data_IF_522157031263
#
_entry.id   IF_522157031263
#
_cell.length_a   1.000
_cell.length_b   1.000
_cell.length_c   1.000
_cell.angle_alpha   90.00
_cell.angle_beta   90.00
_cell.angle_gamma   90.00
#
_symmetry.space_group_name_H-M   'P 1'
#
loop_
_entity.id
_entity.type
_entity.pdbx_description
1 polymer ?
#
# COMPACT_ATOMS: atom_id res chain seq x y z
N UNK A 1 7.47 -22.27 -67.05
CA UNK A 1 7.01 -23.55 -67.28
C UNK A 1 5.63 -23.59 -65.78
N UNK A 2 4.53 -23.38 -65.68
CA UNK A 2 3.19 -24.21 -66.23
C UNK A 2 3.27 -25.54 -65.53
N UNK A 3 2.54 -25.85 -64.78
CA UNK A 3 1.27 -26.62 -64.49
C UNK A 3 0.67 -26.57 -63.02
N UNK A 4 -0.78 -26.62 -63.78
CA UNK A 4 -1.69 -26.73 -62.67
C UNK A 4 -2.20 -27.82 -62.18
N UNK A 5 -3.32 -27.51 -61.14
CA UNK A 5 -4.31 -28.63 -60.78
C UNK A 5 -4.81 -28.21 -58.81
N UNK A 6 -5.93 -27.41 -58.83
CA UNK A 6 -7.07 -27.75 -59.29
C UNK A 6 -7.85 -28.62 -58.25
N UNK A 7 -8.99 -28.16 -57.52
CA UNK A 7 -10.03 -29.01 -56.72
C UNK A 7 -9.77 -30.36 -55.66
N UNK A 8 -10.31 -29.50 -54.80
CA UNK A 8 -12.22 -30.22 -54.36
C UNK A 8 -12.60 -29.77 -53.68
N UNK A 9 -14.08 -29.56 -53.48
CA UNK A 9 -15.26 -28.75 -52.87
C UNK A 9 -15.92 -29.96 -52.01
N UNK A 10 -16.57 -29.17 -51.09
CA UNK A 10 -17.31 -30.35 -50.66
C UNK A 10 -18.38 -29.54 -49.52
N UNK A 11 -19.51 -29.49 -49.93
CA UNK A 11 -20.32 -29.05 -49.62
C UNK A 11 -21.06 -30.15 -48.49
N UNK A 12 -21.39 -29.51 -46.92
CA UNK A 12 -22.54 -30.10 -46.13
C UNK A 12 -23.41 -29.36 -45.33
N UNK A 13 -24.43 -29.74 -45.51
CA UNK A 13 -25.56 -29.26 -45.40
C UNK A 13 -25.67 -28.83 -43.66
N UNK A 14 -26.09 -27.71 -43.65
CA UNK A 14 -27.32 -27.40 -42.64
C UNK A 14 -27.85 -27.87 -41.56
N UNK A 15 -28.09 -27.60 -40.31
CA UNK A 15 -28.73 -28.12 -39.08
C UNK A 15 -29.91 -26.41 -38.29
N UNK A 16 -30.85 -26.37 -38.44
CA UNK A 16 -31.15 -25.34 -37.87
C UNK A 16 -31.60 -25.96 -36.25
N UNK A 17 -31.06 -24.67 -36.04
CA UNK A 17 -31.52 -24.83 -34.49
C UNK A 17 -31.98 -23.02 -33.68
N UNK A 18 -33.45 -23.24 -33.92
CA UNK A 18 -34.07 -22.14 -33.17
C UNK A 18 -33.86 -21.94 -31.53
N UNK A 19 -33.28 -20.81 -31.23
CA UNK A 19 -34.40 -20.44 -29.80
C UNK A 19 -34.50 -19.30 -29.78
N UNK A 20 -35.26 -19.13 -29.53
CA UNK A 20 -35.73 -18.06 -29.46
C UNK A 20 -35.87 -17.88 -27.19
N UNK A 21 -35.18 -17.00 -27.10
CA UNK A 21 -35.69 -16.78 -25.48
C UNK A 21 -35.79 -15.43 -25.44
N UNK A 22 -37.36 -14.87 -25.18
CA UNK A 22 -37.64 -14.08 -25.12
C UNK A 22 -37.50 -13.93 -23.49
N UNK A 23 -37.16 -13.17 -22.70
CA UNK A 23 -37.09 -12.88 -21.60
C UNK A 23 -37.76 -11.70 -21.53
N UNK A 24 -39.01 -11.20 -20.92
CA UNK A 24 -39.81 -10.40 -20.76
C UNK A 24 -38.94 -9.44 -19.63
N UNK A 25 -38.78 -8.32 -19.13
CA UNK A 25 -38.02 -7.59 -17.85
C UNK A 25 -39.26 -7.42 -16.81
N UNK A 26 -39.39 -7.59 -15.96
CA UNK A 26 -40.15 -7.06 -15.01
C UNK A 26 -39.58 -6.05 -14.08
N UNK A 27 -40.52 -5.13 -14.03
CA UNK A 27 -39.48 -4.02 -13.00
C UNK A 27 -39.68 -3.96 -11.86
N UNK A 28 -38.14 -4.14 -10.68
CA UNK A 28 -37.90 -4.33 -9.89
C UNK A 28 -37.96 -2.75 -9.36
N UNK A 29 -39.09 -2.17 -8.14
CA UNK A 29 -39.50 -1.36 -7.65
C UNK A 29 -38.00 -1.07 -7.00
N UNK A 30 -37.72 0.03 -6.70
CA UNK A 30 -36.99 0.97 -5.96
C UNK A 30 -37.36 1.20 -4.82
N UNK A 31 -37.13 0.43 -3.50
CA UNK A 31 -37.02 0.89 -2.26
C UNK A 31 -36.42 2.09 -1.95
N UNK A 32 -36.11 2.94 -1.61
CA UNK A 32 -35.05 4.06 -1.12
C UNK A 32 -35.14 3.84 0.33
N UNK A 33 -34.29 3.06 1.16
CA UNK A 33 -34.30 3.34 2.47
C UNK A 33 -33.12 3.94 2.48
N UNK A 34 -33.80 5.55 3.36
CA UNK A 34 -32.80 6.78 3.79
C UNK A 34 -32.78 6.26 5.16
N UNK A 35 -31.55 5.76 4.94
CA UNK A 35 -30.81 5.35 6.96
C UNK A 35 -30.53 6.78 7.38
N UNK A 36 -31.15 7.20 8.09
CA UNK A 36 -30.61 8.60 8.62
C UNK A 36 -29.60 8.33 9.64
N UNK A 37 -28.14 8.22 9.43
CA UNK A 37 -27.06 8.59 10.78
C UNK A 37 -27.71 9.59 11.83
N UNK A 38 -28.16 9.07 12.69
CA UNK A 38 -27.95 9.80 14.16
C UNK A 38 -26.46 9.70 14.70
N UNK A 39 -25.83 11.07 15.00
CA UNK A 39 -25.31 11.60 15.37
C UNK A 39 -24.94 11.00 16.96
N UNK A 40 -23.71 9.95 17.37
CA UNK A 40 -23.59 9.95 18.48
C UNK A 40 -23.00 10.81 19.63
N UNK A 41 -23.72 10.78 20.91
CA UNK A 41 -23.29 12.12 21.31
C UNK A 41 -21.32 12.11 21.87
N UNK A 42 -20.72 13.23 22.45
CA UNK A 42 -20.16 13.59 23.09
C UNK A 42 -19.82 13.12 24.15
N UNK A 43 -18.57 12.04 24.76
CA UNK A 43 -18.63 11.53 26.46
C UNK A 43 -17.32 12.87 26.68
N UNK A 44 -17.94 13.19 27.94
CA UNK A 44 -17.39 13.91 29.08
C UNK A 44 -17.06 13.19 29.68
N UNK A 45 -15.52 13.46 29.43
CA UNK A 45 -14.68 12.57 30.57
C UNK A 45 -14.54 13.57 31.54
N UNK A 46 -15.14 12.59 33.15
CA UNK A 46 -14.60 13.33 34.47
C UNK A 46 -13.41 12.81 35.27
N UNK A 47 -12.72 13.88 35.55
CA UNK A 47 -11.61 13.67 36.16
C UNK A 47 -11.56 13.37 37.51
N UNK A 48 -11.51 11.76 37.72
CA UNK A 48 -11.15 11.41 39.46
C UNK A 48 -9.94 11.27 39.83
N UNK A 49 -9.79 12.43 40.87
CA UNK A 49 -8.43 12.50 41.60
C UNK A 49 -8.14 11.80 43.10
N UNK A 50 -7.52 10.50 42.52
CA UNK A 50 -7.07 9.67 43.52
C UNK A 50 -5.19 10.04 44.47
N UNK A 51 -5.56 10.74 45.32
CA UNK A 51 -4.44 10.44 46.33
C UNK A 51 -4.20 9.44 46.74
N UNK A 52 -2.88 8.76 46.91
CA UNK A 52 -2.62 7.77 47.52
C UNK A 52 -0.83 7.79 48.03
N UNK A 53 -1.15 8.45 49.36
CA UNK A 53 0.15 9.05 50.31
C UNK A 53 0.21 7.36 50.98
N UNK A 54 1.84 6.50 50.27
CA UNK A 54 1.94 5.46 51.16
C UNK A 54 3.80 5.74 50.97
N UNK A 55 3.84 5.54 52.58
CA UNK A 55 5.24 6.10 52.66
C UNK A 55 5.88 3.71 53.02
N UNK A 56 6.85 3.96 52.20
CA UNK A 56 8.00 2.88 52.59
C UNK A 56 9.43 3.04 52.40
N UNK A 57 9.94 2.65 53.67
CA UNK A 57 11.50 2.67 54.61
C UNK A 57 12.32 2.76 53.32
N UNK A 58 13.27 3.44 53.88
CA UNK A 58 14.71 3.61 53.39
C UNK A 58 15.41 2.01 54.40
N UNK A 59 16.10 1.55 53.23
CA UNK A 59 16.81 0.78 53.84
C UNK A 59 18.04 0.12 52.69
N UNK A 60 19.31 0.24 53.65
CA UNK A 60 20.94 0.54 53.12
C UNK A 60 21.55 -0.34 52.36
N UNK A 61 21.75 0.50 51.21
CA UNK A 61 22.83 -0.41 50.36
C UNK A 61 23.92 -1.47 49.93
N UNK A 62 24.86 -2.03 48.92
CA UNK A 62 24.50 -1.23 47.44
C UNK A 62 25.66 -2.98 46.83
N UNK A 63 24.59 -3.85 46.11
CA UNK A 63 25.30 -4.59 45.25
C UNK A 63 25.63 -3.47 43.81
N UNK A 64 26.96 -2.90 43.43
CA UNK A 64 27.40 -2.09 42.51
C UNK A 64 27.07 -3.07 41.19
N UNK A 65 25.53 -2.89 40.69
CA UNK A 65 25.57 -2.66 39.44
C UNK A 65 25.73 -1.83 38.75
N UNK A 66 26.84 -1.61 38.42
CA UNK A 66 26.92 0.08 37.53
C UNK A 66 26.11 0.17 37.20
N UNK A 67 25.03 0.75 36.55
CA UNK A 67 23.86 0.60 35.58
C UNK A 67 25.19 1.71 34.45
N UNK A 68 25.32 0.72 33.52
CA UNK A 68 25.95 0.69 32.40
C UNK A 68 25.18 2.33 31.60
N UNK A 69 25.89 3.59 31.76
CA UNK A 69 25.60 4.52 31.33
C UNK A 69 25.71 4.93 29.95
N UNK A 70 24.56 3.66 29.40
CA UNK A 70 24.38 3.49 28.35
C UNK A 70 24.10 5.09 26.87
N UNK A 71 25.18 5.17 26.69
CA UNK A 71 25.26 6.18 25.75
C UNK A 71 24.01 6.16 24.67
N UNK A 72 23.71 7.07 25.13
CA UNK A 72 22.12 7.33 23.95
C UNK A 72 22.08 7.56 22.66
N UNK A 73 23.02 7.36 21.81
CA UNK A 73 23.64 7.32 21.03
C UNK A 73 24.24 5.75 20.25
N UNK A 74 24.23 4.55 21.27
CA UNK A 74 24.06 3.29 20.54
C UNK A 74 22.46 3.37 20.26
N UNK A 75 21.85 3.44 19.19
CA UNK A 75 21.16 3.05 17.96
C UNK A 75 21.42 1.53 18.38
N UNK A 76 20.11 0.89 18.75
CA UNK A 76 20.02 -0.58 19.52
C UNK A 76 20.33 -1.43 18.32
N UNK A 77 21.78 -1.68 18.12
CA UNK A 77 21.97 -2.34 16.87
C UNK A 77 21.16 -3.68 17.02
N UNK A 78 20.25 -4.33 16.32
CA UNK A 78 19.92 -5.87 16.71
C UNK A 78 21.06 -7.31 16.18
N UNK A 79 20.66 -7.97 16.97
CA UNK A 79 21.77 -9.11 16.74
C UNK A 79 21.81 -9.69 15.11
N UNK A 80 22.50 -10.55 14.54
CA UNK A 80 22.10 -10.92 13.37
C UNK A 80 21.12 -12.12 13.22
N UNK A 81 21.08 -12.89 14.19
CA UNK A 81 19.67 -13.85 14.46
C UNK A 81 18.31 -12.92 14.19
N UNK A 82 18.24 -11.82 15.35
CA UNK A 82 17.24 -11.31 15.35
C UNK A 82 16.86 -10.54 13.96
N UNK A 83 17.91 -10.11 13.62
CA UNK A 83 17.56 -9.20 11.96
C UNK A 83 17.16 -10.37 11.19
N UNK A 84 17.90 -11.60 11.06
CA UNK A 84 17.39 -12.73 10.28
C UNK A 84 15.75 -13.27 10.06
N UNK A 85 15.33 -13.25 11.67
CA UNK A 85 14.03 -12.94 12.09
C UNK A 85 12.88 -12.29 11.70
N UNK A 86 13.69 -11.35 11.80
CA UNK A 86 12.61 -9.65 11.05
C UNK A 86 11.89 -10.08 10.00
N UNK A 87 13.20 -9.97 9.02
CA UNK A 87 12.93 -10.06 7.89
C UNK A 87 11.97 -11.22 7.19
N UNK A 88 12.60 -12.84 7.67
CA UNK A 88 11.68 -13.82 7.61
C UNK A 88 10.21 -13.52 7.87
N UNK A 89 10.00 -12.91 9.05
CA UNK A 89 8.95 -13.02 9.20
C UNK A 89 8.04 -11.88 8.14
N UNK A 90 8.50 -10.26 8.02
CA UNK A 90 8.00 -9.68 7.34
C UNK A 90 7.76 -9.68 5.78
N UNK A 91 8.80 -10.63 5.29
CA UNK A 91 8.74 -11.75 3.85
C UNK A 91 7.42 -12.80 4.00
N UNK A 92 7.29 -12.91 5.17
CA UNK A 92 6.18 -14.55 5.29
C UNK A 92 4.74 -13.63 5.76
N UNK A 93 5.24 -12.30 6.04
CA UNK A 93 3.28 -11.30 5.81
C UNK A 93 3.11 -10.88 4.46
N UNK A 94 4.20 -10.60 3.89
CA UNK A 94 4.16 -9.97 2.40
C UNK A 94 3.43 -11.09 1.92
N UNK A 95 3.84 -12.36 2.13
CA UNK A 95 3.50 -13.37 0.90
C UNK A 95 2.02 -13.69 1.40
N UNK A 96 1.91 -13.81 2.74
CA UNK A 96 0.45 -14.21 3.34
C UNK A 96 -0.56 -13.33 3.46
N UNK A 97 -0.53 -12.06 3.01
CA UNK A 97 -1.41 -10.78 3.24
C UNK A 97 -2.27 -10.03 2.11
N UNK A 98 -1.10 -10.08 0.92
CA UNK A 98 -1.02 -9.26 -0.22
C UNK A 98 -1.76 -9.55 -1.12
N UNK A 99 -2.16 -11.33 -1.63
CA UNK A 99 -3.23 -11.57 -2.07
C UNK A 99 -4.62 -11.25 -1.80
N UNK A 100 -4.98 -10.55 -0.10
CA UNK A 100 -6.18 -10.65 0.13
C UNK A 100 -6.02 -9.12 0.80
N UNK A 101 -5.24 -7.83 -0.16
CA UNK A 101 -5.14 -7.04 -0.16
C UNK A 101 -6.38 -5.71 -0.11
N UNK A 102 -7.11 -6.11 -0.67
CA UNK A 102 -8.13 -5.44 -1.15
C UNK A 102 -9.21 -5.53 -0.33
N UNK A 103 -9.44 -6.62 0.52
CA UNK A 103 -9.93 -7.39 1.60
C UNK A 103 -9.79 -6.82 2.83
N UNK A 104 -8.22 -6.97 3.29
CA UNK A 104 -7.67 -6.74 4.77
C UNK A 104 -7.28 -5.60 4.98
N UNK A 105 -7.08 -4.95 3.32
CA UNK A 105 -5.85 -3.56 3.90
C UNK A 105 -4.13 -4.47 3.65
N UNK A 106 -2.69 -3.11 4.02
CA UNK A 106 -1.98 -3.62 4.26
C UNK A 106 -1.94 -3.88 5.52
N UNK A 107 -1.31 -4.89 6.17
CA UNK A 107 -0.42 -5.38 7.32
C UNK A 107 0.62 -5.04 7.86
N UNK A 108 0.67 -3.77 8.61
CA UNK A 108 1.60 -3.21 9.25
C UNK A 108 2.37 -4.62 10.72
N UNK A 109 1.76 -4.96 10.65
CA UNK A 109 1.94 -6.05 12.20
C UNK A 109 0.88 -6.97 12.50
N UNK A 110 1.66 -8.42 13.10
CA UNK A 110 1.13 -9.42 13.39
C UNK A 110 1.76 -9.98 14.61
N UNK A 111 0.43 -9.65 15.42
CA UNK A 111 0.45 -10.44 16.77
C UNK A 111 0.48 -12.03 16.81
N UNK A 112 1.87 -12.29 17.36
CA UNK A 112 2.36 -13.55 16.87
C UNK A 112 1.31 -14.38 18.17
N UNK A 113 1.37 -14.05 18.86
CA UNK A 113 0.31 -14.00 20.81
C UNK A 113 -0.79 -14.65 20.49
N UNK A 114 -1.54 -13.95 19.66
CA UNK A 114 -2.98 -14.51 19.32
C UNK A 114 -3.64 -15.61 19.46
N UNK A 115 -3.54 -16.39 20.38
CA UNK A 115 -4.56 -17.72 20.63
C UNK A 115 -5.32 -17.03 21.05
N UNK A 116 -6.76 -17.45 21.15
CA UNK A 116 -7.66 -16.18 21.57
C UNK A 116 -8.34 -16.73 22.80
N UNK A 117 -7.08 -15.93 23.97
CA UNK A 117 -7.42 -16.10 25.07
C UNK A 117 -8.54 -14.92 25.95
N UNK A 118 -9.32 -15.76 26.47
CA UNK A 118 -10.63 -15.49 27.44
C UNK A 118 -10.40 -14.09 28.29
N UNK A 119 -11.37 -13.14 27.67
CA UNK A 119 -11.48 -12.08 28.84
C UNK A 119 -10.66 -12.03 30.58
N UNK A 120 -10.02 -10.82 31.29
CA UNK A 120 -9.90 -11.22 32.01
C UNK A 120 -8.64 -10.55 33.07
N UNK A 121 -7.43 -10.55 32.34
CA UNK A 121 -6.21 -10.42 32.76
C UNK A 121 -6.10 -8.45 32.31
N UNK A 122 -5.68 -8.09 33.90
CA UNK A 122 -4.99 -6.68 33.78
C UNK A 122 -3.90 -6.40 33.14
N UNK A 123 -3.56 -5.88 31.89
CA UNK A 123 -2.89 -4.88 31.19
C UNK A 123 -1.48 -4.63 31.76
N UNK A 124 -0.51 -4.76 31.76
CA UNK A 124 1.02 -4.72 32.47
C UNK A 124 1.79 -5.61 31.02
N UNK A 125 2.50 -4.82 30.15
CA UNK A 125 3.17 -5.73 29.34
C UNK A 125 2.72 -6.60 28.15
N UNK A 126 1.56 -5.43 27.75
CA UNK A 126 1.57 -6.05 25.84
C UNK A 126 2.33 -6.32 25.54
N UNK A 127 3.14 -7.34 24.29
CA UNK A 127 3.91 -7.70 23.87
C UNK A 127 3.93 -6.91 22.44
N UNK A 128 5.14 -5.66 22.65
CA UNK A 128 5.05 -4.57 21.23
C UNK A 128 4.66 -5.40 20.54
N UNK A 129 3.92 -4.66 19.76
CA UNK A 129 3.40 -5.19 18.64
C UNK A 129 4.03 -4.61 17.60
N UNK A 130 5.22 -5.86 17.08
CA UNK A 130 6.49 -5.51 16.20
C UNK A 130 5.96 -4.98 14.51
N UNK A 131 6.24 -3.76 14.24
CA UNK A 131 5.66 -3.03 12.96
C UNK A 131 6.63 -4.32 12.45
N UNK A 132 6.73 -4.36 10.53
CA UNK A 132 7.47 -4.71 9.69
C UNK A 132 7.57 -3.54 8.91
N UNK A 133 7.09 -2.84 9.00
CA UNK A 133 7.75 -1.15 8.35
C UNK A 133 8.29 -0.33 8.95
N UNK A 134 9.79 0.11 8.36
CA UNK A 134 10.51 1.10 9.15
C UNK A 134 9.36 2.43 9.62
N UNK A 135 9.81 3.16 10.39
CA UNK A 135 9.13 4.66 10.57
C UNK A 135 9.26 5.29 9.27
N UNK A 136 10.59 5.44 9.25
CA UNK A 136 11.14 6.43 7.77
C UNK A 136 10.69 5.48 6.46
N UNK A 137 9.75 4.53 6.45
CA UNK A 137 9.40 3.59 5.01
C UNK A 137 9.17 4.88 3.74
N UNK A 138 9.60 4.59 2.63
CA UNK A 138 9.80 5.47 1.60
C UNK A 138 9.26 4.57 0.61
N UNK A 139 8.03 5.05 0.08
CA UNK A 139 7.66 4.41 -1.32
C UNK A 139 7.92 5.23 -2.66
N UNK A 140 8.33 4.62 -3.53
CA UNK A 140 8.77 4.83 -4.84
C UNK A 140 7.92 4.70 -6.25
N UNK A 141 7.75 5.33 -6.97
CA UNK A 141 7.57 4.58 -8.64
C UNK A 141 7.94 5.55 -9.71
N UNK A 142 8.76 5.03 -10.88
CA UNK A 142 8.56 6.29 -11.90
C UNK A 142 7.90 5.44 -13.03
N UNK A 143 6.85 6.29 -13.16
CA UNK A 143 6.06 6.31 -14.64
C UNK A 143 6.92 5.65 -15.46
N UNK A 144 6.70 4.91 -16.98
CA UNK A 144 7.54 4.83 -18.12
C UNK A 144 7.31 6.19 -18.72
N UNK A 145 6.27 6.64 -18.61
CA UNK A 145 6.45 7.81 -19.60
C UNK A 145 6.26 9.04 -18.74
N UNK A 146 7.36 10.24 -18.60
CA UNK A 146 7.42 11.14 -18.11
C UNK A 146 5.82 11.81 -17.88
N UNK A 147 4.91 11.99 -16.80
CA UNK A 147 4.48 12.54 -16.25
C UNK A 147 4.39 14.20 -17.29
N UNK A 148 3.86 15.36 -17.33
CA UNK A 148 3.55 16.75 -17.24
C UNK A 148 3.74 17.18 -16.17
N UNK A 149 4.62 18.77 -16.31
CA UNK A 149 4.94 19.66 -15.25
C UNK A 149 3.06 19.79 -14.59
N UNK A 150 3.14 20.05 -13.52
CA UNK A 150 4.21 19.95 -12.42
C UNK A 150 4.93 18.70 -11.95
N UNK A 151 4.75 17.63 -12.42
CA UNK A 151 4.88 16.21 -11.87
C UNK A 151 6.44 16.15 -11.43
N UNK A 152 7.21 15.36 -10.63
CA UNK A 152 8.28 14.88 -10.82
C UNK A 152 8.38 13.44 -11.29
N UNK A 153 9.56 13.28 -12.36
CA UNK A 153 9.49 12.36 -12.76
C UNK A 153 9.25 10.56 -12.23
N UNK A 154 10.18 10.69 -10.66
CA UNK A 154 9.65 9.89 -10.14
C UNK A 154 8.73 10.43 -8.78
N UNK A 155 7.57 9.93 -8.34
CA UNK A 155 6.95 9.49 -7.06
C UNK A 155 7.76 9.37 -6.21
N UNK A 156 7.52 10.46 -5.10
CA UNK A 156 8.04 9.37 -4.27
C UNK A 156 7.21 10.43 -3.02
N UNK A 157 6.55 9.18 -1.60
CA UNK A 157 6.22 9.33 -0.45
C UNK A 157 7.01 8.62 0.30
N UNK A 158 7.19 9.69 1.80
CA UNK A 158 8.40 8.91 2.46
C UNK A 158 7.67 9.31 4.31
N UNK A 159 7.64 8.39 4.88
CA UNK A 159 7.10 8.30 6.04
C UNK A 159 6.04 6.90 6.53
N UNK A 160 6.08 5.97 7.27
CA UNK A 160 4.90 5.18 7.60
C UNK A 160 3.46 5.80 7.64
N UNK A 161 2.96 6.96 8.06
CA UNK A 161 1.73 7.41 8.32
C UNK A 161 1.19 7.82 6.63
N UNK A 162 2.16 8.29 5.79
CA UNK A 162 1.83 8.45 4.28
C UNK A 162 1.98 7.11 3.48
N UNK A 163 2.29 6.64 4.06
CA UNK A 163 2.68 5.22 3.29
C UNK A 163 1.25 4.06 3.59
N UNK A 164 1.14 4.33 4.92
CA UNK A 164 -0.16 3.58 5.04
C UNK A 164 -1.44 4.24 4.56
N UNK A 165 -1.33 5.51 4.25
CA UNK A 165 -2.75 6.15 4.04
C UNK A 165 -2.50 5.68 2.23
N UNK A 166 -1.29 5.90 1.78
CA UNK A 166 -1.33 6.05 0.32
C UNK A 166 -2.55 4.15 -0.22
N UNK A 167 -1.89 3.02 0.62
CA UNK A 167 -2.64 1.96 0.96
C UNK A 167 -4.10 1.93 1.07
N UNK A 168 -4.52 2.53 2.12
CA UNK A 168 -6.09 2.91 2.24
C UNK A 168 -6.42 3.66 0.78
N UNK A 169 -5.99 4.80 0.22
CA UNK A 169 -6.23 5.36 -0.88
C UNK A 169 -6.97 4.61 -2.18
N UNK A 170 -5.38 3.36 -2.22
CA UNK A 170 -5.65 2.74 -3.43
C UNK A 170 -6.74 1.56 -3.37
N UNK A 171 -6.45 1.19 -2.31
CA UNK A 171 -7.65 0.53 -1.74
C UNK A 171 -9.38 0.43 -1.96
N UNK A 172 -9.30 2.11 -1.72
CA UNK A 172 -10.84 2.49 -1.65
C UNK A 172 -10.80 2.63 -3.21
N UNK A 173 -10.32 3.67 -3.84
CA UNK A 173 -10.17 3.91 -5.22
C UNK A 173 -10.37 3.44 -5.88
N UNK A 174 -9.42 1.41 -6.32
CA UNK A 174 -9.94 0.66 -6.69
C UNK A 174 -11.34 -0.35 -6.20
N UNK A 175 -11.56 -0.16 -5.11
CA UNK A 175 -12.67 -0.87 -4.61
C UNK A 175 -14.41 0.23 -5.00
N UNK A 176 -13.92 1.34 -5.82
CA UNK A 176 -14.86 2.44 -6.00
C UNK A 176 -15.42 2.38 -7.59
N UNK A 177 -14.05 2.08 -8.41
CA UNK A 177 -14.09 1.94 -9.77
C UNK A 177 -14.54 0.00 -10.00
N UNK A 178 -14.04 -0.71 -9.28
CA UNK A 178 -14.11 -2.03 -9.48
C UNK A 178 -14.85 -2.61 -8.75
N UNK A 179 -15.36 -3.95 -9.19
CA UNK A 179 -16.46 -4.71 -8.14
C UNK A 179 -15.50 -6.09 -8.77
N UNK A 180 -15.55 -7.36 -7.71
CA UNK A 180 -14.70 -8.67 -7.61
C UNK A 180 -13.55 -8.22 -7.87
N UNK A 181 -12.66 -7.42 -7.13
CA UNK A 181 -11.45 -7.12 -6.92
C UNK A 181 -10.65 -8.56 -6.71
N UNK A 182 -9.56 -8.94 -6.66
CA UNK A 182 -8.44 -10.15 -6.55
C UNK A 182 -7.10 -10.01 -6.98
N UNK A 183 -6.21 -10.26 -6.07
CA UNK A 183 -4.88 -10.00 -6.65
C UNK A 183 -4.20 -11.63 -6.24
N UNK A 184 -3.49 -11.88 -7.29
CA UNK A 184 -2.89 -13.07 -7.20
C UNK A 184 -1.74 -12.78 -7.29
N UNK A 185 -0.74 -13.22 -5.83
CA UNK A 185 1.08 -13.16 -5.98
C UNK A 185 1.50 -14.45 -6.84
N UNK A 186 2.20 -13.79 -8.30
CA UNK A 186 2.83 -14.62 -9.15
C UNK A 186 4.32 -14.85 -8.71
N UNK A 187 5.19 -14.16 -8.32
CA UNK A 187 6.18 -14.67 -8.16
C UNK A 187 6.89 -13.81 -6.52
N UNK A 188 7.41 -14.46 -6.15
CA UNK A 188 8.44 -13.67 -5.24
C UNK A 188 9.63 -14.60 -5.13
N UNK A 189 10.66 -13.35 -5.05
CA UNK A 189 12.22 -13.79 -4.79
C UNK A 189 12.77 -12.87 -4.49
N UNK A 190 13.75 -13.35 -3.58
CA UNK A 190 14.22 -12.91 -2.50
C UNK A 190 15.84 -12.77 -2.37
N UNK A 191 16.44 -12.04 -2.65
CA UNK A 191 17.63 -11.34 -3.17
C UNK A 191 18.68 -10.73 -1.83
N UNK A 192 19.56 -11.77 -1.34
CA UNK A 192 20.38 -11.45 -0.08
C UNK A 192 21.57 -11.93 -0.47
N UNK A 193 22.78 -11.48 -0.12
CA UNK A 193 24.11 -11.98 0.10
C UNK A 193 23.53 -13.13 0.75
N UNK A 194 24.22 -13.94 -0.34
CA UNK A 194 24.27 -15.45 -0.03
C UNK A 194 25.42 -15.59 0.40
N UNK A 195 25.64 -16.10 1.82
CA UNK A 195 27.56 -16.40 2.34
C UNK A 195 28.05 -17.17 1.15
N UNK A 196 28.70 -16.79 0.53
CA UNK A 196 29.75 -17.00 -0.64
C UNK A 196 30.56 -17.74 -0.22
N UNK A 197 30.78 -19.25 0.26
CA UNK A 197 31.96 -20.52 0.70
C UNK A 197 33.12 -19.84 -0.30
N UNK A 198 33.98 -18.60 -0.22
CA UNK A 198 34.95 -18.14 -0.56
C UNK A 198 35.91 -17.97 0.72
N UNK A 199 36.40 -19.38 0.75
CA UNK A 199 37.66 -19.69 1.82
C UNK A 199 38.36 -18.60 0.51
N UNK A 200 39.12 -17.61 1.08
CA UNK A 200 40.57 -17.25 1.07
C UNK A 200 40.48 -15.92 1.25
N UNK A 201 41.03 -15.54 2.29
CA UNK A 201 42.15 -14.52 2.84
C UNK A 201 42.11 -12.79 2.45
N UNK A 202 41.56 -11.87 3.07
CA UNK A 202 42.51 -11.28 4.58
C UNK A 202 41.73 -10.50 5.46
N UNK A 203 41.91 -10.60 6.13
CA UNK A 203 41.72 -9.86 7.91
C UNK A 203 41.10 -8.79 7.26
N UNK A 204 39.83 -8.50 8.20
CA UNK A 204 39.34 -7.27 9.21
C UNK A 204 38.87 -5.90 8.07
N UNK A 205 37.19 -5.96 7.37
CA UNK A 205 36.38 -5.05 7.59
C UNK A 205 34.70 -6.01 7.39
N UNK A 206 34.60 -6.93 7.74
CA UNK A 206 33.51 -7.95 8.11
C UNK A 206 32.83 -7.12 9.40
N UNK A 207 31.63 -6.47 8.42
CA UNK A 207 30.08 -7.04 9.34
C UNK A 207 29.02 -6.55 8.29
N UNK A 208 29.26 -5.29 7.57
CA UNK A 208 27.81 -5.00 7.07
C UNK A 208 27.32 -5.09 5.58
N UNK A 209 28.02 -5.79 4.70
CA UNK A 209 27.36 -6.62 4.05
C UNK A 209 26.74 -7.79 3.50
N UNK A 210 26.46 -8.27 4.86
CA UNK A 210 25.57 -9.58 4.64
C UNK A 210 24.44 -9.09 5.29
N UNK A 211 23.81 -8.11 6.08
CA UNK A 211 22.97 -7.57 6.21
C UNK A 211 21.72 -7.18 4.68
N UNK A 212 22.27 -6.81 3.68
CA UNK A 212 21.68 -6.76 2.35
C UNK A 212 20.74 -7.55 1.60
N UNK A 213 19.34 -7.19 1.83
CA UNK A 213 18.35 -8.07 1.21
C UNK A 213 17.01 -7.93 0.95
N UNK A 214 16.51 -7.81 -0.26
CA UNK A 214 15.33 -6.96 -0.56
C UNK A 214 14.69 -8.21 -1.44
N UNK A 215 13.01 -8.31 -2.10
CA UNK A 215 12.57 -8.85 -2.31
C UNK A 215 11.71 -8.44 -3.56
N UNK A 216 11.71 -8.79 -4.06
CA UNK A 216 10.89 -8.82 -5.41
C UNK A 216 9.36 -9.68 -5.45
N UNK A 217 8.56 -8.85 -5.54
CA UNK A 217 7.13 -9.25 -5.92
C UNK A 217 6.68 -9.20 -6.99
N UNK A 218 5.91 -10.04 -7.71
CA UNK A 218 5.20 -10.11 -9.03
C UNK A 218 3.37 -10.58 -8.93
N UNK A 219 2.93 -9.42 -8.63
CA UNK A 219 1.22 -9.63 -8.94
C UNK A 219 0.46 -9.21 -9.45
N UNK A 220 -0.13 -9.84 -10.01
CA UNK A 220 -1.40 -9.78 -10.42
C UNK A 220 -2.96 -9.22 -9.62
N UNK A 221 -3.28 -7.88 -10.09
CA UNK A 221 -4.22 -7.77 -9.72
C UNK A 221 -5.45 -7.66 -11.13
N UNK A 222 -7.00 -8.46 -10.41
CA UNK A 222 -8.20 -8.23 -11.89
C UNK A 222 -9.03 -7.63 -10.82
N UNK A 223 -10.20 -7.36 -11.73
CA UNK A 223 -11.43 -6.73 -11.44
C UNK A 223 -12.67 -6.30 -12.11
N UNK A 224 -13.93 -6.24 -12.10
CA UNK A 224 -14.75 -5.95 -13.34
C UNK A 224 -14.82 -4.19 -12.69
N UNK A 225 -15.00 -3.53 -13.68
CA UNK A 225 -15.31 -1.70 -14.02
C UNK A 225 -16.83 -2.34 -13.97
N UNK A 226 -17.26 -0.92 -12.77
CA UNK A 226 -18.46 -0.76 -12.17
C UNK A 226 -19.39 -0.50 -13.45
N UNK A 227 -18.58 0.74 -14.57
CA UNK A 227 -19.40 1.25 -15.62
C UNK A 227 -19.51 0.86 -16.91
N UNK A 228 -18.01 -0.15 -17.27
CA UNK A 228 -18.61 -0.75 -18.40
C UNK A 228 -18.73 -2.12 -18.42
N UNK A 229 -18.97 -2.84 -17.04
CA UNK A 229 -18.81 -4.29 -16.66
C UNK A 229 -17.55 -5.00 -17.55
N UNK A 230 -16.62 -4.35 -18.48
CA UNK A 230 -15.44 -5.09 -18.89
C UNK A 230 -14.51 -5.44 -17.44
N UNK A 231 -13.50 -6.48 -18.16
CA UNK A 231 -12.74 -7.09 -16.86
C UNK A 231 -11.13 -6.11 -17.31
N UNK A 232 -10.81 -5.60 -16.02
CA UNK A 232 -9.45 -4.56 -15.86
C UNK A 232 -8.88 -6.13 -15.37
N UNK A 233 -7.58 -6.10 -15.79
CA UNK A 233 -6.34 -6.90 -15.58
C UNK A 233 -4.64 -5.57 -15.45
N UNK A 234 -4.11 -6.24 -14.48
CA UNK A 234 -2.50 -5.13 -14.29
C UNK A 234 -1.78 -6.30 -13.30
N UNK A 235 -0.59 -6.43 -14.24
CA UNK A 235 0.85 -7.02 -13.09
C UNK A 235 1.19 -5.39 -12.79
N UNK A 236 1.80 -6.16 -12.08
CA UNK A 236 2.45 -5.16 -10.85
C UNK A 236 3.71 -5.90 -10.08
N UNK A 237 5.06 -5.11 -11.02
CA UNK A 237 6.26 -6.02 -9.93
C UNK A 237 7.15 -4.41 -9.13
N UNK A 238 7.00 -5.30 -8.14
CA UNK A 238 7.78 -4.24 -7.09
C UNK A 238 8.75 -5.07 -6.24
N UNK A 239 9.42 -4.34 -5.85
CA UNK A 239 10.62 -4.33 -4.34
C UNK A 239 10.73 -3.81 -3.71
N UNK A 240 10.67 -4.69 -2.51
CA UNK A 240 11.21 -4.61 -0.58
C UNK A 240 12.30 -4.68 -0.53
N UNK A 241 12.73 -3.14 0.10
CA UNK A 241 14.47 -3.23 0.29
C UNK A 241 13.80 -3.12 2.10
N UNK A 242 15.09 -4.02 2.77
CA UNK A 242 15.19 -4.16 4.31
C UNK A 242 15.88 -3.67 4.60
N UNK A 243 15.98 -2.34 5.64
CA UNK A 243 17.16 -2.20 6.57
C UNK A 243 18.04 -2.76 6.97
N UNK A 244 19.59 -2.87 6.94
CA UNK A 244 20.79 -3.80 7.52
C UNK A 244 20.42 -2.97 8.85
N UNK A 245 20.17 -2.37 9.91
CA UNK A 245 20.24 -1.82 11.24
C UNK A 245 19.30 -2.54 12.15
N UNK A 246 17.74 -2.47 10.78
CA UNK A 246 16.92 -2.82 12.19
C UNK A 246 15.93 -4.12 11.68
N UNK A 247 16.56 -4.84 10.45
CA UNK A 247 15.76 -5.62 9.62
C UNK A 247 13.86 -5.64 9.21
N UNK A 248 13.41 -4.07 9.11
CA UNK A 248 12.64 -3.72 9.02
C UNK A 248 12.41 -3.34 7.17
N UNK A 249 11.37 -3.09 6.49
CA UNK A 249 10.89 -2.85 5.38
C UNK A 249 11.11 -1.35 5.26
N UNK A 250 12.35 -0.88 4.91
CA UNK A 250 13.04 0.77 4.59
C UNK A 250 12.12 1.38 3.41
N UNK A 251 12.01 0.54 2.01
CA UNK A 251 12.04 1.14 0.67
C UNK A 251 10.92 -0.16 0.15
N UNK A 252 9.97 0.48 -0.69
CA UNK A 252 9.22 -0.37 -1.73
C UNK A 252 8.88 0.57 -2.88
N UNK A 253 9.37 -0.16 -3.99
CA UNK A 253 9.72 0.43 -5.20
C UNK A 253 8.93 -0.25 -5.72
N UNK A 254 7.93 0.21 -6.55
CA UNK A 254 7.20 0.10 -7.57
C UNK A 254 8.29 0.06 -9.19
N UNK A 255 8.26 -0.97 -9.42
CA UNK A 255 9.33 -1.00 -10.71
C UNK A 255 8.42 -1.48 -11.96
N UNK A 256 7.03 -1.87 -11.87
CA UNK A 256 6.51 -2.01 -13.59
C UNK A 256 4.65 -1.73 -13.12
N UNK A 257 3.84 -1.46 -13.98
CA UNK A 257 2.91 -1.36 -13.80
C UNK A 257 2.11 -1.92 -14.94
N UNK A 258 1.58 -3.31 -15.50
CA UNK A 258 1.27 -3.13 -16.63
C UNK A 258 -0.61 -3.59 -16.56
N UNK A 259 -1.62 -2.54 -17.85
CA UNK A 259 -0.69 -1.85 -18.49
C UNK A 259 -0.85 -0.43 -17.70
N UNK A 260 -0.09 0.41 -17.95
CA UNK A 260 0.25 1.87 -17.51
C UNK A 260 -0.84 2.54 -17.10
N UNK A 261 -1.11 2.70 -15.85
CA UNK A 261 -2.27 4.02 -15.06
C UNK A 261 -2.59 4.64 -16.53
N UNK A 262 -3.24 5.58 -16.86
CA UNK A 262 -3.39 6.36 -17.84
C UNK A 262 -3.67 7.67 -17.47
N UNK A 263 -3.14 8.68 -17.87
CA UNK A 263 -3.38 9.95 -17.56
C UNK A 263 -4.15 10.93 -16.54
N UNK A 264 -5.29 10.06 -17.00
CA UNK A 264 -6.34 10.81 -15.78
C UNK A 264 -6.33 10.16 -14.48
N UNK A 265 -5.69 9.18 -14.23
CA UNK A 265 -5.27 8.70 -12.86
C UNK A 265 -4.38 9.52 -11.87
N UNK A 266 -3.48 9.89 -13.07
CA UNK A 266 -2.55 10.95 -12.29
C UNK A 266 -3.03 12.15 -11.82
N UNK A 267 -3.96 13.09 -13.18
CA UNK A 267 -4.75 13.93 -12.52
C UNK A 267 -6.20 14.20 -11.42
N UNK A 268 -6.77 12.37 -11.30
CA UNK A 268 -6.95 12.69 -9.94
C UNK A 268 -6.21 12.33 -8.82
N UNK A 269 -5.01 12.04 -8.90
CA UNK A 269 -4.19 12.10 -7.78
C UNK A 269 -3.77 13.73 -7.39
N UNK A 270 -3.64 14.36 -8.64
CA UNK A 270 -3.35 15.77 -8.31
C UNK A 270 -3.93 16.42 -7.89
N UNK A 271 -5.50 16.38 -8.33
CA UNK A 271 -6.92 16.86 -7.76
C UNK A 271 -6.62 16.25 -5.77
N UNK A 272 -6.44 15.32 -5.79
CA UNK A 272 -6.85 15.10 -4.24
C UNK A 272 -5.63 15.88 -3.46
N UNK A 273 -4.47 15.71 -3.90
CA UNK A 273 -3.24 16.03 -3.35
C UNK A 273 -3.17 17.82 -3.00
N UNK A 274 -3.65 18.35 -4.20
CA UNK A 274 -3.87 19.85 -4.21
C UNK A 274 -4.72 19.80 -3.11
N UNK A 275 -5.70 19.51 -2.82
CA UNK A 275 -6.93 19.92 -1.67
C UNK A 275 -6.22 20.21 -0.48
N UNK A 276 -5.48 19.02 -0.05
CA UNK A 276 -4.81 18.62 1.20
C UNK A 276 -3.45 19.96 1.61
N UNK A 277 -3.43 20.28 0.54
CA UNK A 277 -1.95 21.62 0.51
C UNK A 277 -2.47 22.95 0.83
N UNK A 278 -3.87 22.90 0.69
CA UNK A 278 -4.65 24.58 0.86
C UNK A 278 -5.55 24.53 2.00
N UNK A 279 -5.74 23.65 2.49
CA UNK A 279 -6.97 24.09 3.50
C UNK A 279 -7.09 22.74 4.95
N UNK A 280 -5.63 23.46 5.64
CA UNK A 280 -5.90 23.18 7.34
C UNK A 280 -4.72 24.26 8.27
N UNK A 281 -4.82 25.72 7.99
CA UNK A 281 -3.72 26.56 8.19
C UNK A 281 -5.05 28.18 8.44
N UNK A 282 -6.25 27.98 8.96
CA UNK A 282 -6.73 29.48 9.78
C UNK A 282 -7.18 28.72 10.63
N UNK A 283 -6.05 28.94 11.82
CA UNK A 283 -6.01 29.46 12.98
C UNK A 283 -4.97 29.88 13.85
N UNK A 284 -4.67 31.19 13.40
CA UNK A 284 -3.66 32.22 14.47
C UNK A 284 -2.54 31.68 14.95
N UNK A 285 -2.07 32.86 14.71
CA UNK A 285 -0.70 32.98 15.32
C UNK A 285 0.55 32.43 15.63
N UNK A 286 1.70 32.36 14.80
CA UNK A 286 2.79 32.89 15.03
C UNK A 286 3.86 32.28 14.10
N UNK A 287 4.99 33.22 13.33
CA UNK A 287 5.60 33.50 12.34
C UNK A 287 6.42 32.23 12.56
N UNK A 288 6.28 31.49 11.40
CA UNK A 288 7.68 30.80 10.93
C UNK A 288 6.80 30.17 9.58
N UNK A 289 7.86 30.67 8.21
CA UNK A 289 7.66 31.03 6.61
C UNK A 289 8.25 29.45 6.09
N UNK A 290 7.32 28.57 5.91
CA UNK A 290 7.68 27.54 4.70
C UNK A 290 7.46 27.98 3.95
N UNK A 291 8.31 28.44 2.85
CA UNK A 291 8.48 28.92 1.64
C UNK A 291 8.37 27.95 0.66
N UNK A 292 6.97 27.68 -0.17
CA UNK A 292 7.04 27.40 -1.37
C UNK A 292 7.40 28.37 -2.41
N UNK A 293 8.48 28.36 -3.15
CA UNK A 293 9.01 29.26 -4.14
C UNK A 293 8.18 28.63 -5.45
N UNK A 294 7.23 29.27 -6.09
CA UNK A 294 6.93 28.87 -7.21
C UNK A 294 6.40 30.63 -7.53
N UNK A 295 7.27 31.70 -8.00
CA UNK A 295 7.37 32.73 -9.33
C UNK A 295 6.42 32.29 -10.14
N UNK A 296 4.96 32.55 -10.97
CA UNK A 296 4.24 32.48 -11.62
C UNK A 296 2.81 32.99 -11.74
N UNK A 297 2.21 33.86 -12.80
CA UNK A 297 1.32 34.12 -12.46
C UNK A 297 -0.24 33.89 -12.26
N UNK A 298 -1.03 34.06 -11.38
CA UNK A 298 -2.41 33.14 -11.07
C UNK A 298 -3.19 33.61 -12.24
N UNK A 299 -3.74 31.89 -12.46
CA UNK A 299 -4.88 32.18 -13.31
C UNK A 299 -6.22 31.97 -12.57
N UNK A 300 -7.00 33.06 -12.92
CA UNK A 300 -8.71 33.18 -12.36
C UNK A 300 -8.84 32.19 -13.51
N UNK A 301 -9.66 30.72 -12.55
CA UNK A 301 -10.26 30.00 -12.74
C UNK A 301 -11.64 29.74 -12.11
N UNK A 302 -12.97 29.80 -12.98
CA UNK A 302 -13.90 29.25 -11.93
C UNK A 302 -14.13 27.79 -12.16
N UNK A 303 -14.35 26.96 -11.15
CA UNK A 303 -15.00 25.72 -11.13
C UNK A 303 -15.61 25.58 -12.44
N UNK A 304 -15.22 23.85 -13.13
CA UNK A 304 -16.31 23.50 -13.04
C UNK A 304 -16.52 21.91 -12.48
N UNK A 305 -16.93 21.12 -11.40
CA UNK A 305 -17.36 19.84 -11.56
C UNK A 305 -18.33 19.38 -12.24
N UNK A 306 -18.40 18.29 -13.24
CA UNK A 306 -19.03 17.60 -14.30
C UNK A 306 -18.51 18.14 -15.58
N UNK A 307 -17.14 17.47 -15.95
CA UNK A 307 -17.24 16.88 -17.52
C UNK A 307 -16.32 15.72 -17.01
N UNK A 308 -16.33 14.92 -16.70
CA UNK A 308 -15.52 13.26 -16.70
C UNK A 308 -16.24 12.18 -16.76
N UNK A 309 -17.47 12.41 -17.47
CA UNK A 309 -18.64 11.37 -17.80
C UNK A 309 -18.86 11.45 -19.61
N UNK A 310 -17.63 11.59 -20.66
CA UNK A 310 -18.28 11.72 -22.06
C UNK A 310 -17.26 11.63 -22.46
N UNK A 311 -16.34 10.76 -22.76
CA UNK A 311 -15.65 10.91 -23.88
C UNK A 311 -14.76 9.39 -24.16
N UNK A 312 -15.34 8.21 -23.61
CA UNK A 312 -14.29 6.85 -23.93
C UNK A 312 -15.75 6.16 -24.56
N UNK A 313 -16.71 6.50 -25.38
CA UNK A 313 -17.58 5.36 -26.17
C UNK A 313 -17.54 6.52 -27.25
N UNK A 314 -16.47 6.70 -28.34
CA UNK A 314 -16.19 6.65 -30.03
C UNK A 314 -15.20 6.47 -30.69
N UNK A 315 -15.11 5.26 -30.80
CA UNK A 315 -14.00 4.41 -31.76
C UNK A 315 -14.31 3.20 -31.82
N UNK A 316 -15.71 2.55 -32.64
CA UNK A 316 -15.30 1.39 -33.79
C UNK A 316 -17.28 1.84 -34.00
N UNK A 317 -17.11 2.48 -35.12
CA UNK A 317 -18.07 2.40 -36.11
C UNK A 317 -16.64 3.64 -37.59
N UNK A 318 -16.34 2.47 -38.44
CA UNK A 318 -16.21 2.38 -40.12
C UNK A 318 -16.11 1.06 -40.14
N UNK A 319 -17.37 0.51 -40.74
CA UNK A 319 -17.78 -0.08 -41.57
C UNK A 319 -18.70 0.04 -42.61
#
# INVERSE_FOLDING_TARGET
MMRHGLHHSGLSSSVLLRSRCSLSPKPLSRTSSTAVFKASKSFVVRPTSERHDLMFSEGATPLMFTPNKGDPRSSEEISDHEWQIRTGRAIYILQKTLPDFFDIGLVSSVNPTKTPTLIGSRELDTPEVESIYSPKVRLTYTPPVALPSPFPRTLGLEGLPLYLASSVFIRHTMKTLYSDLRVELRKMTVHGSSPSSSENTTEATHSNHQREKSVLISLNVYGATRVSGGVGQWQIDSTYTFSPILGLIQMHTVNSIHPAPHQAAYDALRASLSIQGQGMFDQEKSGQLIKWVNGGPKPVFAYPYYYLYCNLSRSDQQG
#
